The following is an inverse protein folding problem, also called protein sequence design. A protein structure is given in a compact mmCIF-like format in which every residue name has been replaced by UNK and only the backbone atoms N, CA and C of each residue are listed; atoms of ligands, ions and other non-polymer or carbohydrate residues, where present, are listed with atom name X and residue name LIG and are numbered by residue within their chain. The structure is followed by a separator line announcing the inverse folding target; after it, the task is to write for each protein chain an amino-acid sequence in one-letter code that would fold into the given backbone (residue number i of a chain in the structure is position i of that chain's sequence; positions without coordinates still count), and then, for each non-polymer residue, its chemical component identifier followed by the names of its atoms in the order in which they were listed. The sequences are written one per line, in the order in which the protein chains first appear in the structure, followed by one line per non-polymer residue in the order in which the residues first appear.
data_IF_590932307273
#
_entry.id   IF_590932307273
#
_cell.length_a   1.000
_cell.length_b   1.000
_cell.length_c   1.000
_cell.angle_alpha   90.00
_cell.angle_beta   90.00
_cell.angle_gamma   90.00
#
_symmetry.space_group_name_H-M   'P 1'
#
loop_
_entity.id
_entity.type
_entity.pdbx_description
1 polymer ?
#
# COMPACT_ATOMS: atom_id res chain seq x y z
N UNK A 1 4.00 -4.64 -4.61
CA UNK A 1 3.73 -5.46 -3.39
C UNK A 1 5.10 -6.03 -3.25
N UNK A 2 5.80 -7.01 -3.93
CA UNK A 2 7.16 -7.43 -3.85
C UNK A 2 8.24 -6.58 -3.82
N UNK A 3 8.15 -5.44 -4.73
CA UNK A 3 9.54 -4.46 -5.05
C UNK A 3 9.26 -4.24 -3.23
N UNK A 4 8.15 -3.60 -2.45
CA UNK A 4 8.61 -3.13 -1.33
C UNK A 4 9.64 -4.14 -0.06
N UNK A 5 9.22 -5.53 -0.43
CA UNK A 5 10.42 -6.33 0.54
C UNK A 5 11.53 -6.48 0.34
N UNK A 6 11.70 -5.68 -1.09
CA UNK A 6 13.13 -5.89 -1.53
C UNK A 6 14.25 -4.39 -1.42
N UNK A 7 13.83 -3.84 -0.82
CA UNK A 7 14.20 -2.63 -0.73
C UNK A 7 14.82 -2.22 0.34
N UNK A 8 14.69 -3.37 1.44
CA UNK A 8 15.18 -3.01 2.39
C UNK A 8 16.84 -3.53 3.30
N UNK A 9 17.42 -3.63 1.90
CA UNK A 9 18.34 -4.56 2.11
C UNK A 9 19.90 -3.95 2.25
N UNK A 10 20.20 -2.35 2.72
CA UNK A 10 21.48 -1.84 3.07
C UNK A 10 21.89 -2.32 4.28
N UNK A 11 23.10 -2.80 4.96
CA UNK A 11 23.51 -3.28 6.09
C UNK A 11 24.97 -2.82 5.91
N UNK A 12 25.07 -1.74 6.95
CA UNK A 12 26.61 -1.86 7.07
C UNK A 12 27.38 -2.85 8.56
N UNK A 13 28.20 -3.62 7.98
CA UNK A 13 28.09 -4.33 9.33
C UNK A 13 29.90 -3.67 9.69
N UNK A 14 29.85 -3.41 10.99
CA UNK A 14 30.91 -2.82 11.66
C UNK A 14 31.51 -3.95 12.21
N UNK A 15 33.24 -3.76 11.83
CA UNK A 15 33.69 -5.14 12.23
C UNK A 15 34.80 -5.21 13.35
N UNK A 16 34.91 -4.07 14.09
CA UNK A 16 35.22 -3.59 15.47
C UNK A 16 33.61 -3.95 16.53
N UNK A 17 32.83 -4.14 16.09
CA UNK A 17 31.52 -4.24 17.07
C UNK A 17 29.98 -5.55 16.97
N UNK A 18 30.91 -5.92 15.72
CA UNK A 18 29.25 -7.21 15.50
C UNK A 18 28.39 -6.67 15.36
N UNK A 19 27.97 -5.28 15.06
CA UNK A 19 27.01 -4.98 14.97
C UNK A 19 26.34 -4.40 13.66
N UNK A 20 25.55 -4.69 13.01
CA UNK A 20 24.75 -4.50 11.93
C UNK A 20 23.61 -3.07 11.89
N UNK A 21 23.99 -2.05 11.05
CA UNK A 21 23.37 -1.21 10.72
C UNK A 21 22.63 -1.13 9.63
N UNK A 22 21.20 -0.62 9.79
CA UNK A 22 20.49 -1.30 8.42
C UNK A 22 20.55 0.27 8.06
N UNK A 23 21.36 0.70 6.49
CA UNK A 23 21.30 1.93 5.67
C UNK A 23 20.31 2.14 5.36
N UNK A 24 19.17 2.83 5.90
CA UNK A 24 17.77 3.71 4.76
C UNK A 24 18.53 4.52 3.97
N UNK A 25 17.91 4.69 2.60
CA UNK A 25 18.21 5.52 1.57
C UNK A 25 17.07 6.76 1.74
N UNK A 26 16.87 7.06 2.98
CA UNK A 26 15.93 8.40 3.19
C UNK A 26 14.82 8.39 2.42
N UNK A 27 14.74 9.61 1.86
CA UNK A 27 13.54 9.71 1.46
C UNK A 27 13.48 9.03 -0.33
N UNK A 28 14.68 8.75 -0.79
CA UNK A 28 15.08 7.93 -1.90
C UNK A 28 14.10 6.53 -1.96
N UNK A 29 13.89 6.00 -1.01
CA UNK A 29 13.37 4.59 -0.16
C UNK A 29 12.49 5.05 -0.88
N UNK A 30 11.20 5.90 -1.08
CA UNK A 30 9.81 6.01 -1.26
C UNK A 30 9.74 5.29 -3.03
N UNK A 31 10.77 6.22 -3.82
CA UNK A 31 10.67 6.09 -5.38
C UNK A 31 9.99 5.16 -5.68
N UNK A 32 10.77 3.79 -5.51
CA UNK A 32 10.27 2.24 -6.02
C UNK A 32 9.04 2.35 -5.45
N UNK A 33 8.44 2.78 -4.29
CA UNK A 33 6.95 2.27 -3.63
C UNK A 33 6.04 3.38 -4.78
N UNK A 34 6.63 4.32 -4.97
CA UNK A 34 5.79 5.30 -5.62
C UNK A 34 5.87 5.22 -7.18
N UNK A 35 6.24 4.51 -8.12
CA UNK A 35 6.66 3.90 -9.15
C UNK A 35 5.32 2.74 -8.92
N UNK A 36 5.20 1.57 -8.25
CA UNK A 36 4.38 0.67 -7.70
C UNK A 36 3.03 0.74 -8.19
N UNK A 37 2.70 2.05 -7.30
CA UNK A 37 1.25 2.51 -7.12
C UNK A 37 1.19 3.24 -8.08
N UNK A 38 1.95 3.79 -9.22
CA UNK A 38 1.28 4.69 -10.27
C UNK A 38 1.30 3.43 -11.38
N UNK A 39 2.04 2.54 -11.97
CA UNK A 39 1.94 1.46 -12.54
C UNK A 39 0.65 0.60 -12.46
N UNK A 40 0.39 0.89 -11.14
CA UNK A 40 -1.45 0.14 -10.98
C UNK A 40 -1.90 0.73 -11.43
N UNK A 41 -1.50 2.15 -10.17
CA UNK A 41 -2.85 3.02 -11.15
C UNK A 41 -3.25 3.61 -12.67
N UNK A 42 -2.38 3.40 -13.46
CA UNK A 42 -2.24 3.06 -14.71
C UNK A 42 -2.61 2.00 -15.59
N UNK A 43 -2.72 1.14 -14.65
CA UNK A 43 -2.78 -0.47 -15.58
C UNK A 43 -3.93 -0.78 -14.81
N UNK A 44 -4.74 -0.74 -13.72
CA UNK A 44 -5.49 -1.53 -12.81
C UNK A 44 -7.04 -0.19 -12.26
N UNK A 45 -6.63 1.13 -12.73
CA UNK A 45 -7.02 1.96 -12.23
C UNK A 45 -8.65 2.13 -12.80
N UNK A 46 -8.89 1.65 -13.57
CA UNK A 46 -10.01 2.00 -14.60
C UNK A 46 -11.23 0.85 -13.58
N UNK A 47 -11.45 -0.12 -13.29
CA UNK A 47 -12.27 -1.73 -12.88
C UNK A 47 -13.10 -0.88 -11.33
N UNK A 48 -11.73 -0.38 -10.52
CA UNK A 48 -11.76 -0.31 -9.21
C UNK A 48 -11.22 1.11 -8.50
N UNK A 49 -10.72 1.93 -9.56
CA UNK A 49 -10.17 2.97 -8.87
C UNK A 49 -8.87 2.75 -8.16
N UNK A 50 -8.30 1.65 -8.29
CA UNK A 50 -6.76 1.06 -7.93
C UNK A 50 -6.97 1.53 -6.16
N UNK A 51 -8.40 0.97 -5.37
CA UNK A 51 -8.53 0.75 -4.01
C UNK A 51 -7.55 -0.13 -3.21
N UNK A 52 -6.13 0.03 -3.48
CA UNK A 52 -5.40 -0.98 -2.74
C UNK A 52 -5.05 -0.53 -1.30
N UNK A 53 -5.56 0.55 -0.96
CA UNK A 53 -5.25 1.07 0.85
C UNK A 53 -6.78 0.85 1.06
N UNK A 54 -6.95 0.89 2.59
CA UNK A 54 -8.25 0.90 2.89
C UNK A 54 -8.82 2.11 3.76
N UNK A 55 -7.62 2.47 4.38
CA UNK A 55 -7.31 4.09 4.84
C UNK A 55 -7.78 5.30 3.35
N UNK A 56 -7.14 4.80 2.46
CA UNK A 56 -7.08 5.61 1.01
C UNK A 56 -8.62 5.77 0.61
N UNK A 57 -9.58 4.86 1.23
CA UNK A 57 -11.10 4.42 0.32
C UNK A 57 -11.86 5.26 1.57
N UNK A 58 -11.94 4.01 3.01
CA UNK A 58 -12.76 4.38 3.99
C UNK A 58 -12.71 5.81 4.67
N UNK A 59 -12.14 6.25 4.97
CA UNK A 59 -11.70 7.65 5.26
C UNK A 59 -12.66 9.06 3.96
N UNK A 60 -12.36 9.09 2.83
CA UNK A 60 -13.03 9.65 2.19
C UNK A 60 -14.58 9.28 2.33
N UNK A 61 -14.76 8.01 2.16
CA UNK A 61 -16.30 7.76 2.34
C UNK A 61 -16.81 7.85 3.38
N UNK A 62 -16.37 7.73 4.53
CA UNK A 62 -17.05 8.22 5.71
C UNK A 62 -17.28 9.61 5.73
N UNK A 63 -15.79 10.29 5.44
CA UNK A 63 -16.27 11.95 5.38
C UNK A 63 -17.33 12.48 4.21
N UNK A 64 -17.51 11.34 3.11
CA UNK A 64 -18.72 11.67 1.87
C UNK A 64 -20.38 11.83 2.93
N UNK A 65 -20.23 10.84 3.92
CA UNK A 65 -21.38 10.39 4.08
C UNK A 65 -21.64 11.53 5.53
N UNK A 66 -21.01 12.13 6.21
CA UNK A 66 -21.18 12.81 7.01
C UNK A 66 -21.56 14.45 6.47
N UNK A 67 -20.31 15.07 5.74
CA UNK A 67 -20.42 16.04 5.06
C UNK A 67 -21.75 16.78 4.78
N UNK A 68 -22.00 17.74 5.09
CA UNK A 68 -23.34 18.34 4.31
C UNK A 68 -22.86 18.81 2.72
N UNK A 69 -23.03 17.67 1.39
CA UNK A 69 -22.86 18.37 0.20
C UNK A 69 -23.90 18.12 -0.51
N UNK A 70 -23.99 19.84 -1.09
CA UNK A 70 -25.02 19.39 -2.28
C UNK A 70 -25.01 18.68 -2.96
N UNK A 71 -25.99 18.02 -3.82
CA UNK A 71 -26.34 16.99 -5.00
C UNK A 71 -25.65 15.56 -4.58
N UNK A 72 -25.05 15.66 -3.74
CA UNK A 72 -24.09 14.54 -3.48
C UNK A 72 -25.34 12.87 -3.78
N UNK A 73 -24.21 11.64 -4.42
CA UNK A 73 -24.35 10.84 -4.63
C UNK A 73 -25.06 9.88 -3.18
N UNK A 74 -24.96 8.53 -3.98
CA UNK A 74 -24.76 7.73 -2.71
C UNK A 74 -23.34 7.14 -2.27
N UNK A 75 -23.05 7.08 -1.03
CA UNK A 75 -21.77 6.59 -0.82
C UNK A 75 -21.04 5.09 -0.58
N UNK A 76 -21.65 4.11 -1.80
CA UNK A 76 -22.20 2.97 -2.19
C UNK A 76 -21.09 2.17 -0.70
N UNK A 77 -22.06 2.20 0.09
CA UNK A 77 -21.45 1.45 1.42
C UNK A 77 -21.43 -0.13 1.10
N UNK A 78 -22.18 -0.29 -0.02
CA UNK A 78 -22.51 -1.98 -0.28
C UNK A 78 -20.94 -2.88 -0.86
N UNK A 79 -20.47 -1.40 -1.59
CA UNK A 79 -18.83 -1.71 -2.12
C UNK A 79 -18.21 -1.32 -0.72
N UNK A 80 -18.07 -0.92 -0.03
CA UNK A 80 -17.36 -0.05 1.05
C UNK A 80 -16.69 -1.47 1.81
N UNK A 81 -16.79 -2.21 1.63
CA UNK A 81 -16.12 -3.87 2.19
C UNK A 81 -15.12 -4.17 1.42
N UNK A 82 -15.11 -4.20 -0.16
CA UNK A 82 -13.74 -4.43 -0.85
C UNK A 82 -13.12 -3.98 -0.64
N UNK A 83 -12.94 -2.68 -0.82
CA UNK A 83 -11.18 -1.93 -0.58
C UNK A 83 -10.95 -2.04 0.78
N UNK A 84 -11.44 -3.02 1.55
CA UNK A 84 -11.09 -3.05 3.26
C UNK A 84 -10.85 -4.45 2.90
N UNK A 85 -11.53 -5.34 3.09
CA UNK A 85 -10.80 -6.88 3.20
C UNK A 85 -10.25 -7.11 2.03
N UNK A 86 -10.29 -7.17 0.47
CA UNK A 86 -8.94 -7.15 -0.78
C UNK A 86 -8.19 -6.57 -0.45
N UNK A 87 -7.42 -5.64 -0.06
CA UNK A 87 -6.40 -5.09 0.04
C UNK A 87 -5.60 -5.95 1.08
N UNK A 88 -6.40 -5.96 2.32
CA UNK A 88 -5.54 -6.56 3.35
C UNK A 88 -4.93 -8.27 2.71
N UNK A 89 -6.33 -8.64 2.38
CA UNK A 89 -6.30 -10.42 1.94
C UNK A 89 -4.70 -10.26 1.19
N UNK A 90 -4.96 -9.37 0.19
CA UNK A 90 -4.08 -9.31 -1.01
C UNK A 90 -2.37 -9.39 -0.81
N UNK A 91 -2.87 -8.28 0.44
CA UNK A 91 -1.23 -7.74 0.87
C UNK A 91 -0.72 -9.16 2.08
N UNK A 92 -1.74 -9.65 3.02
CA UNK A 92 -1.14 -11.23 3.28
C UNK A 92 -0.59 -12.30 2.62
N UNK A 93 -1.15 -12.79 1.63
CA UNK A 93 -0.71 -13.45 0.73
C UNK A 93 0.31 -13.15 -0.08
N UNK A 94 0.80 -11.63 -0.86
CA UNK A 94 1.52 -11.68 -0.82
C UNK A 94 3.12 -11.79 -0.37
N UNK A 95 2.63 -11.18 1.31
CA UNK A 95 3.83 -11.53 2.44
C UNK A 95 3.92 -13.01 2.30
N UNK A 96 3.29 -13.87 2.90
CA UNK A 96 3.14 -15.04 2.58
C UNK A 96 3.80 -16.06 1.27
N UNK A 97 3.64 -15.51 0.34
CA UNK A 97 4.60 -15.91 -0.77
C UNK A 97 5.76 -15.32 -0.93
N UNK A 98 6.53 -13.74 -0.15
CA UNK A 98 7.53 -13.59 -0.20
C UNK A 98 8.67 -14.66 0.71
N UNK A 99 7.42 -15.08 2.20
CA UNK A 99 8.44 -15.65 2.63
C UNK A 99 8.30 -17.63 2.18
N UNK A 100 7.72 -17.74 1.60
CA UNK A 100 7.37 -19.19 0.63
C UNK A 100 8.96 -19.00 0.22
N UNK A 101 9.09 -18.11 -0.60
CA UNK A 101 9.59 -17.96 -2.25
C UNK A 101 11.70 -17.84 -2.08
N UNK A 102 11.17 -16.88 -0.72
CA UNK A 102 12.93 -16.21 0.00
C UNK A 102 13.49 -17.61 1.13
#
# INVERSE_FOLDING_TARGET
MFVVFYITGGEITWHDTNSTLPVGLGSVGAIPVAFTVWVIGLSLGGPTGYAINPARDLAPRIMHAILPIKGKGSSHWEYAWIPVLAPIAGAAIAAALYYALK
#
